data_IF_775498081203
#
_entry.id   IF_775498081203
#
_cell.length_a   1.000
_cell.length_b   1.000
_cell.length_c   1.000
_cell.angle_alpha   90.00
_cell.angle_beta   90.00
_cell.angle_gamma   90.00
#
_symmetry.space_group_name_H-M   'P 1'
#
loop_
_entity.id
_entity.type
_entity.pdbx_description
1 polymer ?
#
# COMPACT_ATOMS: atom_id res chain seq x y z
N UNK A 1 0.68 -10.25 -15.16
CA UNK A 1 0.40 -9.32 -14.80
C UNK A 1 0.98 -8.59 -13.72
N UNK A 2 1.13 -7.21 -13.71
CA UNK A 2 1.85 -5.92 -12.58
C UNK A 2 0.60 -5.29 -12.26
N UNK A 3 0.79 -5.31 -10.44
CA UNK A 3 -0.10 -4.59 -10.20
C UNK A 3 -0.19 -3.37 -10.60
N UNK A 4 0.72 -2.58 -10.53
CA UNK A 4 0.66 -1.35 -11.45
C UNK A 4 0.27 -1.18 -12.93
N UNK A 5 0.39 -2.35 -14.04
CA UNK A 5 -0.77 -2.39 -15.10
C UNK A 5 -1.99 -2.65 -14.36
N UNK A 6 -2.08 -3.40 -13.60
CA UNK A 6 -3.40 -3.88 -13.19
C UNK A 6 -4.58 -2.50 -12.96
N UNK A 7 -4.10 -1.94 -12.36
CA UNK A 7 -5.08 -0.76 -11.44
C UNK A 7 -4.89 0.54 -12.72
N UNK A 8 -3.98 0.39 -14.10
CA UNK A 8 -4.34 1.27 -14.95
C UNK A 8 -5.63 0.68 -16.15
N UNK A 9 -5.63 -0.90 -16.02
CA UNK A 9 -6.61 -1.46 -17.19
C UNK A 9 -8.13 -1.40 -16.04
N UNK A 10 -7.94 -1.15 -14.55
CA UNK A 10 -8.58 -1.39 -14.05
C UNK A 10 -9.34 0.03 -14.02
N UNK A 11 -8.74 1.00 -13.79
CA UNK A 11 -9.18 2.53 -13.81
C UNK A 11 -9.74 3.11 -15.16
N UNK A 12 -9.25 2.12 -16.45
CA UNK A 12 -9.93 2.59 -17.44
C UNK A 12 -11.42 2.20 -17.46
N UNK A 13 -11.63 1.04 -17.29
CA UNK A 13 -12.43 0.42 -17.17
C UNK A 13 -13.65 1.18 -16.09
N UNK A 14 -13.09 1.42 -15.33
CA UNK A 14 -13.89 2.92 -14.62
C UNK A 14 -14.73 3.80 -15.13
N UNK A 15 -13.77 4.42 -16.23
CA UNK A 15 -14.99 5.10 -16.86
C UNK A 15 -16.03 4.72 -17.57
N UNK A 16 -16.10 3.73 -17.92
CA UNK A 16 -17.59 3.06 -18.45
C UNK A 16 -18.80 2.36 -17.30
N UNK A 17 -17.89 2.84 -16.00
CA UNK A 17 -19.09 2.32 -14.97
C UNK A 17 -19.36 3.23 -13.83
N UNK A 18 -19.75 4.22 -13.96
CA UNK A 18 -19.90 5.35 -13.32
C UNK A 18 -20.06 5.02 -12.00
N UNK A 19 -21.55 4.31 -11.71
CA UNK A 19 -21.67 3.87 -10.46
C UNK A 19 -21.41 2.79 -9.49
N UNK A 20 -19.89 2.38 -10.34
CA UNK A 20 -18.70 1.41 -9.60
C UNK A 20 -17.84 2.95 -8.99
N UNK A 21 -17.65 3.85 -10.16
CA UNK A 21 -16.19 4.33 -9.91
C UNK A 21 -16.74 5.52 -8.84
N UNK A 22 -17.55 6.03 -8.82
CA UNK A 22 -18.23 6.77 -7.61
C UNK A 22 -18.36 6.34 -5.81
N UNK A 23 -18.96 5.37 -6.21
CA UNK A 23 -18.66 4.48 -4.75
C UNK A 23 -17.40 3.34 -4.33
N UNK A 24 -16.66 4.58 -3.15
CA UNK A 24 -14.86 4.26 -3.15
C UNK A 24 -15.12 3.01 -2.58
N UNK A 25 -15.85 2.28 -1.83
CA UNK A 25 -16.36 1.26 -1.35
C UNK A 25 -16.54 -0.18 -2.07
N UNK A 26 -17.23 -0.07 -3.26
CA UNK A 26 -17.12 -0.52 -4.28
C UNK A 26 -15.98 -0.49 -5.07
N UNK A 27 -15.30 0.23 -5.75
CA UNK A 27 -15.20 0.25 -6.84
C UNK A 27 -13.15 0.12 -5.94
N UNK A 28 -13.06 -0.06 -4.44
CA UNK A 28 -12.31 -0.48 -3.86
C UNK A 28 -12.04 -2.20 -3.93
N UNK A 29 -13.23 -2.60 -3.20
CA UNK A 29 -13.71 -4.01 -3.29
C UNK A 29 -13.36 -4.27 -4.55
N UNK A 30 -13.74 -4.70 -5.78
CA UNK A 30 -13.89 -4.90 -6.86
C UNK A 30 -11.81 -4.55 -7.48
N UNK A 31 -11.43 -3.72 -6.83
CA UNK A 31 -9.65 -3.95 -7.25
C UNK A 31 -9.57 -5.70 -6.92
N UNK A 32 -9.81 -4.89 -5.05
CA UNK A 32 -9.12 -6.02 -4.45
C UNK A 32 -9.38 -7.55 -4.73
N UNK A 33 -10.91 -7.36 -5.12
CA UNK A 33 -11.24 -8.85 -5.47
C UNK A 33 -10.76 -9.16 -7.19
N UNK A 34 -10.22 -8.33 -7.86
CA UNK A 34 -8.95 -8.75 -9.22
C UNK A 34 -7.80 -9.07 -9.25
N UNK A 35 -7.12 -8.87 -8.02
CA UNK A 35 -5.76 -9.47 -7.28
C UNK A 35 -5.80 -10.73 -7.16
N UNK A 36 -4.01 -10.86 -7.97
CA UNK A 36 -3.83 -12.45 -7.12
C UNK A 36 -4.18 -12.78 -5.70
N UNK A 37 -4.48 -13.66 -5.56
CA UNK A 37 -5.09 -13.91 -4.20
C UNK A 37 -3.43 -13.90 -2.95
N UNK A 38 -2.41 -13.66 -3.07
CA UNK A 38 -1.42 -13.82 -2.55
C UNK A 38 -1.56 -12.47 -1.70
N UNK A 39 -1.45 -11.21 -2.72
CA UNK A 39 -2.14 -10.25 -2.96
C UNK A 39 -2.93 -9.49 -2.43
N UNK A 40 -4.12 -10.30 -2.51
CA UNK A 40 -5.21 -9.75 -1.84
C UNK A 40 -4.97 -10.26 -0.61
N UNK A 41 -4.61 -11.10 0.20
CA UNK A 41 -4.44 -11.64 1.42
C UNK A 41 -3.69 -10.49 2.07
N UNK A 42 -2.84 -9.85 1.40
CA UNK A 42 -1.25 -8.98 2.24
C UNK A 42 -2.17 -7.56 2.46
N UNK A 43 -2.84 -7.52 1.49
CA UNK A 43 -3.55 -5.74 1.06
C UNK A 43 -4.65 -5.65 1.91
N UNK A 44 -5.82 -6.91 1.95
CA UNK A 44 -6.45 -6.86 2.68
C UNK A 44 -6.05 -6.55 4.48
N UNK A 45 -5.21 -7.18 4.79
CA UNK A 45 -4.86 -7.16 6.07
C UNK A 45 -4.32 -5.59 6.95
N UNK A 46 -3.26 -5.17 5.97
CA UNK A 46 -3.38 -3.80 5.84
C UNK A 46 -4.82 -2.89 6.07
N UNK A 47 -5.73 -3.47 6.34
CA UNK A 47 -7.29 -2.80 5.83
C UNK A 47 -7.56 -1.55 5.61
N UNK A 48 -7.00 -0.65 4.11
CA UNK A 48 -7.05 -0.06 3.39
C UNK A 48 -8.55 0.37 3.33
N UNK A 49 -8.46 1.77 3.60
CA UNK A 49 -10.10 2.50 3.62
C UNK A 49 -10.09 2.82 2.09
N UNK A 50 -9.37 3.33 1.83
CA UNK A 50 -9.68 4.13 0.00
C UNK A 50 -8.92 3.29 -0.79
N UNK A 51 -9.81 3.20 -1.97
CA UNK A 51 -9.34 2.70 -3.33
C UNK A 51 -7.80 3.00 -3.61
N UNK A 52 -7.39 4.26 -3.18
CA UNK A 52 -5.79 4.93 -3.31
C UNK A 52 -4.99 3.84 -2.47
N UNK A 53 -4.94 3.46 -1.25
CA UNK A 53 -4.28 2.97 -0.52
C UNK A 53 -4.38 1.52 -0.54
N UNK A 54 -5.59 1.08 -1.32
CA UNK A 54 -5.38 -0.31 -1.47
C UNK A 54 -4.47 -0.73 -2.97
N UNK A 55 -4.46 0.72 -3.75
CA UNK A 55 -3.82 0.46 -4.92
C UNK A 55 -1.94 0.32 -4.44
N UNK A 56 -2.03 1.51 -3.89
CA UNK A 56 -0.79 2.13 -3.39
C UNK A 56 0.21 0.74 -2.45
N UNK A 57 -0.70 0.02 -1.16
CA UNK A 57 -0.09 -1.00 -0.88
C UNK A 57 -0.03 -2.25 -1.49
N UNK A 58 -0.65 -2.09 -2.40
CA UNK A 58 -0.91 -3.51 -3.79
C UNK A 58 0.64 -3.31 -4.51
N UNK A 59 0.56 -2.49 -4.74
CA UNK A 59 2.21 -1.82 -5.60
C UNK A 59 3.30 -2.27 -4.69
N UNK A 60 3.31 -1.72 -3.55
CA UNK A 60 4.80 -1.87 -2.74
C UNK A 60 5.22 -3.24 -1.87
N UNK A 61 3.71 -3.92 -1.83
CA UNK A 61 3.70 -5.06 -1.84
C UNK A 61 4.74 -5.99 -2.81
N UNK A 62 4.02 -5.73 -3.69
CA UNK A 62 4.49 -6.92 -5.24
C UNK A 62 6.20 -6.14 -5.80
N UNK A 63 6.37 -5.03 -5.35
CA UNK A 63 8.05 -4.48 -5.80
C UNK A 63 8.34 -4.93 -4.42
N UNK A 64 7.96 -5.14 -3.09
CA UNK A 64 8.89 -6.02 -2.35
C UNK A 64 8.99 -7.20 -2.18
N UNK A 65 7.94 -7.62 -2.80
CA UNK A 65 8.28 -9.15 -3.04
C UNK A 65 9.08 -9.58 -4.48
N UNK A 66 9.20 -8.75 -5.10
CA UNK A 66 9.90 -8.79 -6.35
C UNK A 66 11.36 -8.30 -6.16
N UNK A 67 11.73 -7.48 -5.43
CA UNK A 67 13.00 -7.50 -4.86
C UNK A 67 13.24 -6.89 -3.29
N UNK A 68 13.78 -8.13 -2.71
CA UNK A 68 14.06 -8.71 -1.16
C UNK A 68 14.64 -7.73 -0.34
N UNK A 69 16.02 -6.92 -0.98
CA UNK A 69 16.81 -5.87 -0.86
C UNK A 69 16.17 -4.42 -1.03
N UNK A 70 14.92 -4.21 -1.17
CA UNK A 70 14.30 -2.21 -1.08
C UNK A 70 13.61 -2.64 0.33
N UNK A 71 14.27 -1.10 0.37
CA UNK A 71 13.71 -0.79 1.82
C UNK A 71 11.92 -0.78 1.49
N UNK A 72 11.19 -1.47 2.64
CA UNK A 72 9.88 -1.37 2.69
C UNK A 72 9.95 -0.11 2.69
N UNK A 73 9.14 0.90 1.71
CA UNK A 73 8.35 1.67 1.80
C UNK A 73 7.25 1.80 2.78
N UNK A 74 7.40 2.06 4.23
CA UNK A 74 6.02 1.67 4.95
C UNK A 74 5.32 3.73 4.82
N UNK A 75 4.66 3.66 4.21
CA UNK A 75 3.39 4.46 3.83
C UNK A 75 2.29 4.24 4.66
N UNK A 76 2.50 4.20 5.60
CA UNK A 76 0.92 3.89 7.17
C UNK A 76 1.73 4.38 8.05
N UNK A 77 1.34 5.90 8.68
CA UNK A 77 1.15 5.90 10.09
C UNK A 77 2.40 6.35 10.61
N UNK A 78 2.48 8.06 10.26
CA UNK A 78 3.00 8.85 11.47
C UNK A 78 3.28 8.15 12.69
N UNK A 79 4.05 7.36 13.11
CA UNK A 79 4.49 7.41 14.76
C UNK A 79 5.74 8.17 14.68
N UNK A 80 6.09 9.08 15.69
CA UNK A 80 7.34 9.80 16.51
C UNK A 80 8.45 9.13 16.76
N UNK A 81 9.11 9.30 15.99
CA UNK A 81 11.00 8.78 16.22
C UNK A 81 10.55 9.07 17.85
N UNK A 82 11.40 8.08 18.55
CA UNK A 82 12.08 8.18 19.92
C UNK A 82 13.54 8.85 19.40
N UNK A 83 13.89 9.85 19.70
CA UNK A 83 15.16 10.82 19.58
C UNK A 83 16.32 9.56 20.33
N UNK A 84 17.24 9.71 19.38
CA UNK A 84 18.55 9.13 20.01
C UNK A 84 18.92 10.02 21.11
N UNK A 85 18.74 9.35 22.46
CA UNK A 85 19.23 9.93 23.63
C UNK A 85 20.66 10.10 23.71
N UNK A 86 21.25 10.86 23.54
CA UNK A 86 22.49 11.39 23.26
C UNK A 86 23.70 11.12 24.46
N UNK A 87 24.32 9.65 24.56
CA UNK A 87 25.12 9.61 25.26
C UNK A 87 26.25 10.83 25.50
N UNK A 88 26.01 11.69 27.09
CA UNK A 88 26.90 12.61 27.16
C UNK A 88 28.04 11.93 28.22
N UNK A 89 29.02 10.92 28.20
CA UNK A 89 29.28 10.46 29.00
C UNK A 89 30.68 12.05 29.07
N UNK A 90 30.59 12.53 30.32
CA UNK A 90 31.01 13.27 31.24
C UNK A 90 31.77 12.47 31.90
N UNK A 91 33.49 12.26 31.64
CA UNK A 91 34.26 11.97 33.00
C UNK A 91 35.42 12.86 33.04
N UNK A 92 35.37 13.34 34.42
CA UNK A 92 36.54 14.44 34.82
C UNK A 92 37.10 14.12 35.94
N UNK A 93 38.54 13.68 36.37
CA UNK A 93 39.37 14.21 37.56
C UNK A 93 39.24 15.66 37.66
#
# INVERSE_FOLDING_TARGET
>A
MHVAEYARRFSALMVYMPHVANQERTKRNKFLKGLRPDLYRMVLSGSPATFMEAVNNAVDIEESLMDPEAPVHQTTGRAPQPAPAVSQSYQSP
#
